data_IF_110921662814
#
_entry.id   IF_110921662814
#
_cell.length_a   1.000
_cell.length_b   1.000
_cell.length_c   1.000
_cell.angle_alpha   90.00
_cell.angle_beta   90.00
_cell.angle_gamma   90.00
#
_symmetry.space_group_name_H-M   'P 1'
#
loop_
_entity.id
_entity.type
_entity.pdbx_description
1 polymer ?
#
# COMPACT_ATOMS: atom_id res chain seq x y z
N UNK A 1 -43.76 19.47 21.07
CA UNK A 1 -42.95 19.23 22.03
C UNK A 1 -41.55 18.77 20.98
N UNK A 2 -40.67 20.14 21.26
CA UNK A 2 -39.72 20.09 20.32
C UNK A 2 -38.25 19.22 20.55
N UNK A 3 -37.84 17.62 20.29
CA UNK A 3 -36.79 17.37 20.93
C UNK A 3 -35.42 17.87 20.56
N UNK A 4 -34.95 18.47 21.90
CA UNK A 4 -33.36 19.00 21.44
C UNK A 4 -32.48 18.15 21.11
N UNK A 5 -32.13 18.41 20.19
CA UNK A 5 -31.18 17.71 19.43
C UNK A 5 -29.70 17.53 20.03
N UNK A 6 -29.66 18.46 20.64
CA UNK A 6 -28.12 19.02 21.58
C UNK A 6 -27.84 17.44 22.92
N UNK A 7 -29.42 17.74 23.55
CA UNK A 7 -29.49 16.68 24.99
C UNK A 7 -28.85 15.56 24.40
N UNK A 8 -29.75 14.91 23.18
CA UNK A 8 -29.58 13.67 22.41
C UNK A 8 -28.19 13.04 21.71
N UNK A 9 -28.13 13.94 21.44
CA UNK A 9 -26.14 13.82 21.17
C UNK A 9 -25.46 13.51 22.34
N UNK A 10 -25.55 14.74 23.35
CA UNK A 10 -25.05 14.24 24.77
C UNK A 10 -25.44 13.03 25.36
N UNK A 11 -26.20 12.80 25.43
CA UNK A 11 -26.64 11.22 26.25
C UNK A 11 -26.21 10.05 25.06
N UNK A 12 -26.07 10.06 23.78
CA UNK A 12 -25.36 9.23 22.70
C UNK A 12 -23.85 8.94 23.42
N UNK A 13 -23.21 10.11 22.97
CA UNK A 13 -21.99 10.04 23.31
C UNK A 13 -21.45 9.57 24.86
N UNK A 14 -22.32 10.25 25.81
CA UNK A 14 -22.29 9.35 27.19
C UNK A 14 -22.40 7.97 27.13
N UNK A 15 -23.20 7.23 26.62
CA UNK A 15 -23.43 5.97 26.37
C UNK A 15 -22.43 5.12 25.56
N UNK A 16 -22.01 6.04 25.02
CA UNK A 16 -20.49 5.46 24.03
C UNK A 16 -19.55 5.51 24.81
N UNK A 17 -19.43 6.30 26.01
CA UNK A 17 -18.19 5.77 26.31
C UNK A 17 -18.19 5.29 27.62
N UNK A 18 -19.48 5.56 28.61
CA UNK A 18 -19.62 3.78 29.25
C UNK A 18 -19.57 2.55 28.78
N UNK A 19 -19.71 2.74 27.18
CA UNK A 19 -19.42 1.07 26.96
C UNK A 19 -18.27 0.98 26.65
N UNK A 20 -17.15 1.89 26.34
CA UNK A 20 -16.18 1.73 25.81
C UNK A 20 -15.20 1.67 27.34
N UNK A 21 -15.49 2.34 28.62
CA UNK A 21 -14.92 2.17 29.96
C UNK A 21 -14.85 1.33 30.24
N UNK A 22 -16.10 0.39 30.00
CA UNK A 22 -16.77 -0.76 30.65
C UNK A 22 -16.11 -2.31 29.68
N UNK A 23 -15.55 -2.17 27.98
CA UNK A 23 -15.01 -2.83 27.45
C UNK A 23 -13.66 -2.88 27.86
N UNK A 24 -12.93 -1.95 27.63
CA UNK A 24 -11.48 -1.33 27.87
C UNK A 24 -10.85 -1.41 29.11
N UNK A 25 -11.82 -0.53 30.32
CA UNK A 25 -11.25 -0.38 31.79
C UNK A 25 -11.11 1.27 31.55
N UNK A 26 -10.75 1.93 32.06
CA UNK A 26 -11.06 3.41 32.18
C UNK A 26 -9.44 4.19 31.67
N UNK A 27 -9.22 4.47 30.04
CA UNK A 27 -8.10 4.83 29.84
C UNK A 27 -7.93 6.23 30.08
N UNK A 28 -7.52 6.94 31.13
CA UNK A 28 -7.19 8.17 31.14
C UNK A 28 -6.00 8.87 30.20
N UNK A 29 -6.55 9.51 29.54
CA UNK A 29 -5.73 10.63 28.45
C UNK A 29 -4.90 11.13 29.30
N UNK A 30 -2.97 11.00 29.45
CA UNK A 30 -2.47 11.93 29.44
C UNK A 30 -2.66 12.96 29.24
N UNK A 31 -2.44 14.37 29.50
CA UNK A 31 -3.03 15.96 29.77
C UNK A 31 -1.78 16.19 28.69
N UNK A 32 -1.83 16.41 27.67
CA UNK A 32 -0.79 16.69 26.57
C UNK A 32 0.12 18.45 26.57
N UNK A 33 1.20 18.30 27.36
CA UNK A 33 1.38 19.34 27.74
C UNK A 33 2.58 19.24 26.26
N UNK A 34 2.97 18.69 25.40
CA UNK A 34 3.79 18.78 23.95
C UNK A 34 4.37 20.21 24.05
N UNK A 35 5.54 20.64 24.49
CA UNK A 35 6.17 22.07 23.83
C UNK A 35 6.10 22.30 22.14
N UNK A 36 5.08 22.48 21.21
CA UNK A 36 6.01 22.40 19.91
C UNK A 36 7.64 23.41 19.93
N UNK A 37 8.04 22.34 19.61
CA UNK A 37 9.24 22.80 18.96
C UNK A 37 9.30 23.13 17.31
N UNK A 38 9.24 24.35 17.13
CA UNK A 38 9.36 25.31 16.04
C UNK A 38 10.62 24.74 15.05
N UNK A 39 10.27 24.16 14.23
CA UNK A 39 11.26 23.57 13.59
C UNK A 39 11.72 24.89 12.40
N UNK A 40 12.93 25.12 12.52
CA UNK A 40 13.76 25.94 11.89
C UNK A 40 13.49 25.94 10.64
N UNK A 41 13.57 26.56 9.66
CA UNK A 41 13.76 26.84 8.00
C UNK A 41 15.09 26.65 7.87
N UNK A 42 15.96 26.17 7.30
CA UNK A 42 17.24 25.80 7.27
C UNK A 42 17.47 26.24 5.67
N UNK A 43 17.83 27.48 5.42
CA UNK A 43 18.06 28.42 4.12
C UNK A 43 18.75 27.78 3.24
N UNK A 44 18.72 27.25 2.13
CA UNK A 44 19.49 26.65 1.05
C UNK A 44 19.92 27.83 0.72
N UNK A 45 21.50 27.61 1.07
CA UNK A 45 22.59 28.43 -0.05
C UNK A 45 23.40 27.62 -0.81
N UNK A 46 23.32 28.42 -2.13
CA UNK A 46 23.82 27.93 -3.41
C UNK A 46 25.19 28.55 -3.55
N UNK A 47 26.00 27.70 -3.04
CA UNK A 47 27.72 28.25 -2.99
C UNK A 47 28.40 27.10 -3.78
N UNK A 48 29.22 27.66 -5.06
CA UNK A 48 29.71 26.60 -6.25
C UNK A 48 31.31 26.41 -5.51
N UNK A 49 31.50 24.67 -6.15
CA UNK A 49 32.80 24.41 -6.32
C UNK A 49 33.69 23.67 -4.76
N UNK A 50 33.55 22.64 -5.25
CA UNK A 50 34.82 21.61 -4.77
C UNK A 50 34.42 20.05 -5.16
N UNK A 51 35.13 19.64 -6.29
CA UNK A 51 35.24 18.09 -6.31
C UNK A 51 35.81 17.21 -5.48
N UNK A 52 35.01 16.18 -4.73
CA UNK A 52 35.94 15.73 -3.82
C UNK A 52 37.07 14.23 -4.99
N UNK A 53 38.00 14.21 -4.34
CA UNK A 53 38.96 13.04 -5.16
C UNK A 53 38.77 12.26 -4.41
N UNK A 54 38.46 10.92 -4.93
CA UNK A 54 38.49 9.66 -4.73
C UNK A 54 39.25 8.97 -4.37
N UNK A 55 40.17 8.42 -3.38
CA UNK A 55 41.42 7.69 -3.28
C UNK A 55 41.02 6.21 -3.19
N UNK A 56 41.50 5.50 -4.31
CA UNK A 56 40.83 4.55 -4.80
C UNK A 56 41.67 3.49 -4.30
N UNK A 57 42.77 3.40 -3.60
CA UNK A 57 43.36 2.64 -2.80
C UNK A 57 43.35 1.71 -1.56
N UNK A 58 42.19 3.15 -0.93
CA UNK A 58 41.15 2.58 0.44
C UNK A 58 40.08 1.79 -0.23
N UNK A 59 39.47 1.72 -1.26
CA UNK A 59 38.55 0.54 -1.78
C UNK A 59 38.99 -0.94 -1.92
N UNK A 60 40.21 -0.97 -2.23
CA UNK A 60 40.69 -2.30 -2.36
C UNK A 60 41.03 -3.31 -1.43
N UNK A 61 41.32 -2.46 -0.34
CA UNK A 61 42.05 -3.02 1.12
C UNK A 61 40.56 -3.51 1.93
N UNK A 62 39.33 -3.04 1.73
CA UNK A 62 38.09 -3.34 2.24
C UNK A 62 37.18 -4.43 2.10
N UNK A 63 37.58 -4.39 0.67
CA UNK A 63 36.97 -5.68 -0.11
C UNK A 63 37.50 -7.08 0.42
N UNK A 64 38.88 -7.26 0.64
CA UNK A 64 39.65 -8.40 1.00
C UNK A 64 39.33 -8.82 2.09
N UNK A 65 38.60 -8.61 3.24
CA UNK A 65 38.10 -8.87 4.19
C UNK A 65 37.15 -9.70 4.53
N UNK A 66 36.21 -9.29 3.59
CA UNK A 66 34.51 -9.74 3.58
C UNK A 66 34.36 -10.88 2.84
N UNK A 67 35.13 -11.90 3.03
CA UNK A 67 34.89 -13.27 2.23
C UNK A 67 34.92 -14.52 3.21
N UNK A 68 35.30 -14.44 4.67
CA UNK A 68 35.24 -15.56 5.49
C UNK A 68 34.44 -14.90 6.51
N UNK A 69 33.08 -14.95 6.76
CA UNK A 69 31.58 -15.13 7.58
C UNK A 69 30.58 -14.85 7.15
N UNK A 70 30.08 -16.04 6.17
CA UNK A 70 28.53 -16.02 5.85
C UNK A 70 28.41 -17.18 7.35
N UNK A 71 28.20 -15.88 8.21
CA UNK A 71 27.41 -16.89 9.60
C UNK A 71 25.99 -16.80 9.17
N UNK A 72 25.59 -18.40 9.00
CA UNK A 72 24.42 -19.00 8.76
C UNK A 72 23.51 -18.63 10.11
N UNK A 73 23.25 -17.85 10.57
CA UNK A 73 21.98 -17.53 11.56
C UNK A 73 21.30 -15.99 11.28
N UNK A 74 20.00 -16.52 9.98
CA UNK A 74 18.94 -15.64 10.25
C UNK A 74 17.83 -17.01 9.88
N UNK A 75 17.73 -17.24 11.08
CA UNK A 75 16.03 -17.71 11.53
C UNK A 75 14.82 -17.13 10.79
N UNK A 76 14.70 -16.87 9.91
CA UNK A 76 13.56 -16.33 8.59
C UNK A 76 13.41 -17.34 7.95
N UNK A 77 12.71 -18.14 7.47
CA UNK A 77 11.60 -18.99 6.71
C UNK A 77 12.39 -18.74 5.27
N UNK A 78 13.85 -18.68 4.86
CA UNK A 78 14.11 -18.59 3.61
C UNK A 78 13.95 -19.42 2.65
N UNK A 79 12.75 -19.16 1.36
CA UNK A 79 13.01 -19.90 0.64
C UNK A 79 14.34 -19.86 -0.33
N UNK A 80 15.30 -20.67 -0.07
CA UNK A 80 16.27 -20.72 -1.16
C UNK A 80 16.00 -21.00 -2.22
N UNK A 81 16.34 -19.79 -2.88
CA UNK A 81 15.87 -19.76 -4.80
C UNK A 81 16.46 -20.67 -5.42
N UNK A 82 17.28 -21.54 -4.99
CA UNK A 82 17.71 -22.49 -5.63
C UNK A 82 17.73 -23.88 -4.63
N UNK A 83 17.32 -24.94 -4.34
CA UNK A 83 17.39 -25.95 -3.23
C UNK A 83 19.01 -26.58 -3.37
N UNK A 84 19.96 -26.25 -3.49
CA UNK A 84 20.91 -26.93 -4.33
C UNK A 84 21.21 -28.10 -3.78
N UNK A 85 21.24 -27.81 -2.60
CA UNK A 85 21.55 -29.00 -1.31
C UNK A 85 20.96 -30.09 -1.55
N UNK A 86 19.43 -29.68 -1.48
CA UNK A 86 18.47 -31.19 -1.67
C UNK A 86 18.59 -31.67 -3.32
N UNK A 87 19.08 -30.32 -4.23
CA UNK A 87 18.90 -30.88 -5.55
C UNK A 87 19.70 -31.82 -6.19
N UNK A 88 21.16 -31.47 -5.53
CA UNK A 88 22.70 -32.44 -5.82
C UNK A 88 22.47 -34.14 -5.09
N UNK A 89 21.49 -33.99 -4.05
CA UNK A 89 21.17 -35.38 -3.90
C UNK A 89 20.20 -35.95 -4.89
N UNK A 90 20.09 -35.46 -5.64
CA UNK A 90 18.15 -36.30 -6.62
C UNK A 90 19.02 -37.09 -7.72
N UNK A 91 20.44 -36.80 -8.28
CA UNK A 91 21.19 -37.52 -8.43
C UNK A 91 22.30 -37.72 -9.77
N UNK A 92 23.09 -38.46 -10.05
CA UNK A 92 24.52 -38.46 -10.55
C UNK A 92 24.47 -38.77 -11.56
N UNK A 93 25.59 -37.98 -12.28
CA UNK A 93 26.00 -38.26 -13.55
C UNK A 93 26.65 -39.81 -13.94
N UNK A 94 26.32 -40.33 -14.64
CA UNK A 94 27.30 -41.39 -15.29
C UNK A 94 28.56 -40.69 -15.60
N UNK A 95 29.46 -42.61 -16.36
CA UNK A 95 31.16 -41.59 -16.78
C UNK A 95 30.79 -41.61 -18.15
N UNK A 96 29.50 -41.76 -18.93
CA UNK A 96 29.12 -41.83 -20.05
C UNK A 96 28.45 -40.05 -20.52
N UNK A 97 28.24 -39.04 -18.71
CA UNK A 97 27.79 -37.97 -18.92
C UNK A 97 26.24 -37.97 -19.25
N UNK A 98 25.84 -39.34 -18.45
CA UNK A 98 24.16 -39.25 -18.61
C UNK A 98 23.47 -38.88 -17.31
N UNK A 99 22.24 -38.04 -17.01
CA UNK A 99 21.99 -37.98 -15.83
C UNK A 99 21.12 -39.38 -15.19
N UNK A 100 21.35 -39.82 -14.06
CA UNK A 100 20.91 -40.97 -13.88
C UNK A 100 19.85 -40.27 -12.39
N UNK A 101 19.08 -40.29 -12.08
CA UNK A 101 18.02 -39.93 -10.55
C UNK A 101 18.13 -41.13 -9.75
N UNK A 102 18.23 -40.22 -8.47
CA UNK A 102 18.36 -41.69 -7.26
C UNK A 102 17.20 -42.06 -7.14
N UNK A 103 17.08 -42.98 -7.21
CA UNK A 103 16.04 -43.83 -6.94
C UNK A 103 15.69 -43.73 -5.45
N UNK A 104 14.94 -43.14 -4.74
CA UNK A 104 14.35 -42.36 -3.69
C UNK A 104 13.57 -44.17 -2.75
N UNK A 105 13.78 -44.66 -1.98
CA UNK A 105 13.24 -46.21 -2.08
C UNK A 105 11.93 -45.86 -0.35
N UNK A 106 10.92 -44.80 -1.22
CA UNK A 106 9.94 -45.34 -0.82
C UNK A 106 8.58 -44.38 -1.65
N UNK A 107 7.82 -45.59 -2.33
CA UNK A 107 6.70 -44.96 -2.75
C UNK A 107 5.53 -43.93 -2.31
N UNK A 108 6.06 -42.92 -1.25
CA UNK A 108 5.71 -42.21 -0.88
C UNK A 108 6.41 -40.38 -0.98
N UNK A 109 6.12 -40.38 -2.36
CA UNK A 109 6.13 -38.68 -2.81
C UNK A 109 5.15 -37.69 -1.97
N UNK A 110 4.83 -37.68 -1.03
CA UNK A 110 3.85 -36.74 -0.36
C UNK A 110 4.04 -35.47 -0.86
N UNK A 111 3.39 -34.98 -1.06
CA UNK A 111 3.71 -33.28 -1.85
C UNK A 111 4.17 -32.74 -0.32
N UNK A 112 5.31 -32.19 -0.82
CA UNK A 112 5.64 -31.50 0.76
C UNK A 112 4.68 -30.05 1.24
N UNK A 113 3.87 -29.81 0.37
CA UNK A 113 2.64 -28.48 0.21
C UNK A 113 1.91 -29.01 1.14
N UNK A 114 1.23 -30.22 0.99
CA UNK A 114 0.42 -30.97 1.59
C UNK A 114 0.90 -31.56 3.37
N UNK A 115 2.13 -31.82 2.89
CA UNK A 115 2.99 -32.01 4.45
C UNK A 115 3.08 -30.93 5.27
N UNK A 116 3.00 -29.77 4.93
CA UNK A 116 3.47 -28.58 5.48
C UNK A 116 2.01 -28.27 6.18
N UNK A 117 0.55 -28.35 5.55
CA UNK A 117 -0.61 -28.00 5.87
C UNK A 117 -0.87 -29.21 7.09
N UNK A 118 -0.44 -30.30 6.98
CA UNK A 118 -0.54 -31.11 8.37
C UNK A 118 0.10 -30.85 9.15
N UNK A 119 1.25 -30.28 9.35
CA UNK A 119 1.83 -30.05 9.97
C UNK A 119 2.00 -28.52 10.90
N UNK A 120 1.04 -27.71 10.18
CA UNK A 120 0.35 -26.31 11.00
C UNK A 120 -0.25 -26.31 11.70
N UNK A 121 0.06 -25.71 13.28
CA UNK A 121 -0.11 -25.80 14.02
C UNK A 121 -2.08 -24.52 14.39
N UNK A 122 -2.85 -25.54 14.73
CA UNK A 122 -4.26 -24.98 14.52
C UNK A 122 -4.31 -23.52 15.60
N UNK A 123 -3.06 -22.84 15.82
CA UNK A 123 -2.93 -21.20 15.70
C UNK A 123 -2.74 -20.56 15.15
N UNK A 124 -2.05 -20.93 13.57
CA UNK A 124 -1.19 -20.31 12.94
C UNK A 124 -2.43 -20.70 11.41
N UNK A 125 -3.18 -21.83 11.44
CA UNK A 125 -4.32 -21.97 10.58
C UNK A 125 -5.47 -20.32 10.87
N UNK A 126 -5.96 -20.53 12.34
CA UNK A 126 -6.77 -19.16 12.81
C UNK A 126 -6.04 -17.75 12.48
N UNK A 127 -4.51 -17.31 12.17
CA UNK A 127 -4.30 -16.12 11.72
C UNK A 127 -4.64 -16.30 10.14
N UNK A 128 -4.24 -17.76 9.52
CA UNK A 128 -4.28 -17.18 8.10
C UNK A 128 -5.74 -17.14 7.70
N UNK A 129 -6.30 -17.91 8.79
CA UNK A 129 -8.28 -17.82 8.02
C UNK A 129 -8.40 -15.91 8.54
N UNK A 130 -7.83 -15.52 9.42
CA UNK A 130 -8.14 -13.78 9.82
C UNK A 130 -7.10 -13.22 8.79
N UNK A 131 -6.47 -13.75 8.39
CA UNK A 131 -5.73 -12.54 7.00
C UNK A 131 -6.55 -13.26 5.91
N UNK A 132 -6.96 -14.24 5.29
CA UNK A 132 -8.02 -13.97 4.21
C UNK A 132 -9.33 -13.55 4.54
N UNK A 133 -9.59 -13.31 5.68
CA UNK A 133 -11.35 -12.82 6.11
C UNK A 133 -10.87 -11.32 6.01
N UNK A 134 -9.66 -11.11 6.39
CA UNK A 134 -9.49 -9.68 5.64
C UNK A 134 -9.34 -9.05 4.73
N UNK A 135 -8.71 -9.52 3.98
CA UNK A 135 -8.25 -9.64 2.56
C UNK A 135 -9.75 -9.45 2.08
N UNK A 136 -10.58 -10.55 2.12
CA UNK A 136 -12.15 -10.44 1.12
C UNK A 136 -12.67 -9.37 1.92
N UNK A 137 -12.34 -8.94 2.94
CA UNK A 137 -13.44 -7.94 3.17
C UNK A 137 -12.95 -6.26 2.97
N UNK A 138 -11.46 -6.66 2.44
CA UNK A 138 -10.64 -5.22 1.75
C UNK A 138 -11.42 -5.11 0.48
N UNK A 139 -11.12 -6.69 -0.30
CA UNK A 139 -11.82 -6.68 -1.91
C UNK A 139 -13.32 -6.00 -2.39
N UNK A 140 -14.34 -6.67 -1.62
CA UNK A 140 -15.97 -6.49 -1.09
C UNK A 140 -16.05 -5.10 -0.91
N UNK A 141 -15.23 -4.37 -0.02
CA UNK A 141 -15.26 -2.89 0.21
C UNK A 141 -14.68 -2.07 -0.94
N UNK A 142 -13.76 -2.70 -1.67
CA UNK A 142 -13.49 -1.62 -2.61
C UNK A 142 -14.14 -1.94 -4.11
N UNK A 143 -14.75 -3.22 -3.97
CA UNK A 143 -15.67 -3.19 -5.32
C UNK A 143 -17.40 -2.46 -4.92
N UNK A 144 -17.43 -2.06 -3.94
CA UNK A 144 -19.07 -1.66 -3.29
C UNK A 144 -18.11 0.02 -3.62
N UNK A 145 -17.14 0.57 -3.54
CA UNK A 145 -16.55 1.56 -3.85
C UNK A 145 -16.60 2.26 -5.06
N UNK A 146 -16.24 0.71 -6.00
CA UNK A 146 -16.33 1.22 -7.69
C UNK A 146 -17.81 0.97 -8.15
N UNK A 147 -18.29 0.38 -7.80
CA UNK A 147 -20.26 -0.23 -7.86
C UNK A 147 -20.85 1.52 -7.54
N UNK A 148 -20.37 2.35 -6.29
CA UNK A 148 -20.86 3.29 -5.93
C UNK A 148 -20.40 4.85 -6.59
N UNK A 149 -19.33 4.52 -7.28
CA UNK A 149 -18.59 5.54 -8.65
C UNK A 149 -18.93 5.17 -9.55
N UNK A 150 -19.51 4.31 -10.07
CA UNK A 150 -20.50 3.47 -11.11
C UNK A 150 -21.30 4.44 -11.58
N UNK A 151 -22.19 4.10 -10.54
CA UNK A 151 -23.50 4.76 -10.05
C UNK A 151 -23.32 6.40 -10.36
N UNK A 152 -22.50 7.16 -9.75
CA UNK A 152 -22.27 8.08 -9.79
C UNK A 152 -21.75 8.67 -10.66
N UNK A 153 -21.52 8.00 -11.74
CA UNK A 153 -20.57 8.57 -13.47
C UNK A 153 -21.25 9.97 -13.70
N UNK A 154 -22.42 10.09 -13.96
CA UNK A 154 -22.60 11.51 -14.34
C UNK A 154 -22.26 12.51 -13.10
N UNK A 155 -22.70 12.67 -12.12
CA UNK A 155 -22.18 13.69 -11.06
C UNK A 155 -20.78 13.99 -11.38
N UNK A 156 -20.00 12.92 -11.65
CA UNK A 156 -18.84 13.53 -11.68
C UNK A 156 -18.31 14.64 -13.15
N UNK A 157 -18.97 13.91 -13.88
CA UNK A 157 -19.01 14.32 -15.35
C UNK A 157 -19.62 16.09 -15.14
N UNK A 158 -20.89 16.25 -14.36
CA UNK A 158 -21.24 17.59 -13.83
C UNK A 158 -19.94 18.36 -13.14
N UNK A 159 -19.47 18.05 -11.76
CA UNK A 159 -18.79 18.51 -11.56
C UNK A 159 -17.67 18.99 -12.03
N UNK A 160 -16.78 18.17 -12.99
CA UNK A 160 -15.81 18.68 -13.92
C UNK A 160 -16.08 19.48 -14.82
N UNK A 161 -17.95 19.31 -15.38
CA UNK A 161 -18.03 20.54 -16.34
C UNK A 161 -18.48 21.72 -16.40
N UNK A 162 -18.89 21.77 -14.86
CA UNK A 162 -19.23 23.15 -13.99
C UNK A 162 -17.46 24.00 -13.49
N UNK A 163 -16.97 22.84 -13.03
CA UNK A 163 -14.95 23.77 -13.06
C UNK A 163 -15.09 24.01 -14.20
N UNK A 164 -14.93 23.75 -15.27
CA UNK A 164 -13.94 23.54 -16.41
C UNK A 164 -14.27 25.14 -17.13
N UNK A 165 -13.27 25.89 -17.29
CA UNK A 165 -13.68 27.33 -18.25
C UNK A 165 -13.88 26.79 -20.08
N UNK A 166 -14.81 27.54 -20.96
CA UNK A 166 -14.78 27.48 -21.91
C UNK A 166 -13.09 27.24 -22.51
N UNK A 167 -13.29 25.50 -23.87
CA UNK A 167 -12.31 25.24 -24.60
C UNK A 167 -11.10 24.50 -23.29
N UNK A 168 -11.22 24.48 -22.30
CA UNK A 168 -10.07 23.99 -21.05
C UNK A 168 -10.65 22.48 -21.66
N UNK A 169 -9.39 22.02 -20.59
CA UNK A 169 -9.22 20.57 -20.35
C UNK A 169 -8.81 20.23 -18.80
N UNK A 170 -9.30 19.31 -18.20
CA UNK A 170 -9.11 18.94 -16.79
C UNK A 170 -7.56 19.16 -16.26
N UNK A 171 -6.74 18.84 -17.11
CA UNK A 171 -5.08 19.40 -17.11
C UNK A 171 -4.82 20.18 -17.20
N UNK A 172 -5.71 21.67 -17.59
CA UNK A 172 -4.96 22.57 -17.87
C UNK A 172 -5.89 23.89 -16.64
N UNK A 173 -7.01 22.77 -16.19
CA UNK A 173 -7.99 23.66 -14.82
C UNK A 173 -7.08 23.54 -13.71
N UNK A 174 -6.98 22.44 -13.40
CA UNK A 174 -5.67 22.15 -12.17
C UNK A 174 -4.56 22.66 -12.25
N UNK A 175 -3.81 22.86 -13.56
CA UNK A 175 -2.69 24.08 -13.33
C UNK A 175 -3.49 25.49 -12.95
N UNK A 176 -4.47 25.71 -13.68
CA UNK A 176 -5.10 27.03 -13.49
C UNK A 176 -5.05 27.27 -11.77
N UNK A 177 -6.23 26.36 -11.06
CA UNK A 177 -6.95 26.02 -9.46
C UNK A 177 -5.66 26.25 -8.86
N UNK A 178 -4.36 25.86 -9.13
CA UNK A 178 -3.12 25.59 -8.19
C UNK A 178 -2.64 26.86 -8.71
N UNK A 179 -2.77 28.15 -9.43
CA UNK A 179 -1.66 29.43 -9.35
C UNK A 179 -2.69 30.29 -8.64
N UNK A 180 -4.12 30.16 -8.68
CA UNK A 180 -4.93 30.45 -8.07
C UNK A 180 -5.58 30.60 -6.51
N UNK A 181 -4.46 29.16 -6.22
CA UNK A 181 -4.73 28.83 -4.42
C UNK A 181 -5.95 28.56 -4.18
N UNK A 182 -7.22 27.90 -5.25
CA UNK A 182 -7.97 26.97 -4.68
C UNK A 182 -8.18 25.66 -4.70
N UNK A 183 -7.79 25.98 -3.30
CA UNK A 183 -7.14 23.98 -3.07
C UNK A 183 -8.70 22.93 -3.13
N UNK A 184 -9.71 23.80 -2.31
CA UNK A 184 -11.17 22.85 -2.36
C UNK A 184 -11.24 22.38 -3.92
N UNK A 185 -11.41 23.67 -5.06
CA UNK A 185 -11.84 23.11 -6.29
C UNK A 185 -10.86 22.19 -6.84
N UNK A 186 -9.43 22.29 -6.87
CA UNK A 186 -8.53 21.56 -7.22
C UNK A 186 -8.59 20.37 -6.53
N UNK A 187 -8.89 19.87 -5.69
CA UNK A 187 -9.12 18.53 -5.11
C UNK A 187 -10.25 18.07 -5.30
N UNK A 188 -11.56 18.61 -5.42
CA UNK A 188 -12.72 18.03 -6.04
C UNK A 188 -12.89 17.58 -7.85
N UNK A 189 -11.54 18.74 -8.16
CA UNK A 189 -11.69 18.32 -9.43
C UNK A 189 -10.84 17.72 -10.19
N UNK A 190 -9.49 16.75 -9.01
CA UNK A 190 -8.41 15.75 -9.04
C UNK A 190 -9.49 14.61 -8.57
N UNK A 191 -10.50 14.43 -7.33
CA UNK A 191 -11.02 13.60 -7.10
C UNK A 191 -11.68 12.87 -8.08
N UNK A 192 -13.02 13.97 -8.68
CA UNK A 192 -13.83 13.44 -9.83
C UNK A 192 -13.17 12.98 -11.12
N UNK A 193 -11.78 13.51 -11.45
CA UNK A 193 -11.09 12.64 -12.31
C UNK A 193 -10.38 11.21 -12.06
N UNK A 194 -10.10 11.57 -10.91
CA UNK A 194 -9.51 9.89 -10.55
C UNK A 194 -11.00 8.64 -10.33
N UNK A 195 -11.82 9.43 -9.84
CA UNK A 195 -13.17 8.37 -10.00
C UNK A 195 -13.60 7.97 -11.27
N UNK A 196 -13.12 8.64 -12.41
CA UNK A 196 -13.76 8.36 -13.33
C UNK A 196 -12.78 7.58 -14.18
N UNK A 197 -11.73 7.77 -13.46
CA UNK A 197 -10.53 6.84 -14.19
C UNK A 197 -10.58 5.20 -13.42
N UNK A 198 -11.04 5.49 -12.20
CA UNK A 198 -11.47 4.30 -11.44
C UNK A 198 -12.70 3.16 -12.81
N UNK A 199 -13.59 3.84 -13.23
CA UNK A 199 -14.46 3.28 -14.16
C UNK A 199 -13.99 2.99 -15.32
N UNK A 200 -12.93 3.67 -15.52
CA UNK A 200 -12.46 3.21 -16.75
C UNK A 200 -12.25 4.35 -18.15
N UNK A 201 -12.49 5.54 -17.70
CA UNK A 201 -12.58 6.60 -18.52
C UNK A 201 -11.09 7.93 -18.57
N UNK A 202 -9.97 6.26 -18.81
CA UNK A 202 -8.48 7.42 -18.77
C UNK A 202 -8.98 8.59 -19.93
N UNK A 203 -9.86 8.62 -20.61
CA UNK A 203 -9.27 10.07 -21.71
C UNK A 203 -9.84 11.42 -21.10
N UNK A 204 -10.55 11.67 -19.94
CA UNK A 204 -11.07 12.34 -19.53
C UNK A 204 -9.92 13.72 -19.44
N UNK A 205 -8.98 13.47 -19.31
CA UNK A 205 -8.34 15.13 -18.92
C UNK A 205 -7.81 15.17 -20.54
N UNK A 206 -7.50 14.75 -21.66
CA UNK A 206 -7.72 15.43 -22.92
C UNK A 206 -9.31 16.03 -23.21
N UNK A 207 -10.34 15.31 -22.82
CA UNK A 207 -11.76 15.81 -22.87
C UNK A 207 -11.74 17.55 -22.49
N UNK A 208 -12.64 18.65 -23.43
CA UNK A 208 -12.63 20.04 -23.55
C UNK A 208 -14.06 20.13 -22.70
N UNK A 209 -14.16 21.10 -22.20
CA UNK A 209 -15.61 21.24 -21.65
C UNK A 209 -16.57 21.44 -22.83
N UNK A 210 -16.89 21.44 -23.91
CA UNK A 210 -17.72 21.01 -25.20
C UNK A 210 -17.83 19.16 -25.04
N UNK A 211 -16.62 18.94 -25.21
CA UNK A 211 -16.89 17.29 -25.56
C UNK A 211 -17.41 16.29 -24.32
N UNK A 212 -17.50 17.21 -23.27
CA UNK A 212 -17.91 17.11 -22.01
C UNK A 212 -19.70 16.70 -21.92
N UNK A 213 -19.73 18.05 -22.86
CA UNK A 213 -21.52 18.27 -23.12
C UNK A 213 -22.24 16.92 -23.19
N UNK A 214 -21.44 15.94 -23.78
CA UNK A 214 -22.36 14.87 -24.44
C UNK A 214 -22.43 13.95 -23.52
N UNK A 215 -21.78 14.05 -22.44
CA UNK A 215 -22.16 12.88 -21.21
C UNK A 215 -22.92 13.41 -19.89
N UNK A 216 -23.44 14.46 -20.14
CA UNK A 216 -23.99 14.94 -19.24
C UNK A 216 -26.06 14.84 -19.35
#
# INVERSE_FOLDING_TARGET
MSVNLSELQNEIDQNRKERLDKKFGKFDLPNDNFKHKELEKDDYDLEKGAEPTLDNDKIERERVQNEEEISSEADEEGLDPFNLENERDEGDFDVDGNYTKSQRKSDDERDDWVDKLDRMNPQDSKKILRAKQKELETIKKEEQRCDTISTNKRSFYTLIYNTLLPKETPKTALCRLKKEKKISDLNALMDACCNLVDIGDFTIYQKTKESLSSNL
#
